data_IF_437896305440
#
_entry.id   IF_437896305440
#
_cell.length_a   1.000
_cell.length_b   1.000
_cell.length_c   1.000
_cell.angle_alpha   90.00
_cell.angle_beta   90.00
_cell.angle_gamma   90.00
#
_symmetry.space_group_name_H-M   'P 1'
#
loop_
_entity.id
_entity.type
_entity.pdbx_description
1 polymer ?
#
# COMPACT_ATOMS: atom_id res chain seq x y z
N UNK A 1 -5.28 -17.19 9.18
CA UNK A 1 -4.39 -16.07 8.65
C UNK A 1 -3.56 -15.73 9.59
N UNK A 2 -2.65 -15.22 9.35
CA UNK A 2 -1.92 -14.66 10.40
C UNK A 2 -2.26 -12.82 10.94
N UNK A 3 -1.80 -12.49 11.76
CA UNK A 3 -2.22 -10.71 11.71
C UNK A 3 -2.30 -10.21 10.39
N UNK A 4 -2.80 -8.99 9.95
CA UNK A 4 -2.56 -7.82 9.08
C UNK A 4 -1.13 -7.48 9.48
N UNK A 5 -1.28 -6.46 8.33
CA UNK A 5 0.14 -5.54 8.20
C UNK A 5 0.17 -4.14 9.56
N UNK A 6 -1.57 -3.84 9.22
CA UNK A 6 -1.65 -2.75 9.38
C UNK A 6 -1.70 -3.20 11.41
N UNK A 7 -2.04 -3.95 11.85
CA UNK A 7 -2.75 -4.24 13.03
C UNK A 7 -0.92 -4.53 13.77
N UNK A 8 -0.32 -4.79 12.89
CA UNK A 8 1.30 -5.00 13.45
C UNK A 8 2.01 -4.15 13.50
N UNK A 9 2.01 -3.22 12.22
CA UNK A 9 2.50 -1.75 12.67
C UNK A 9 1.99 -1.03 14.00
N UNK A 10 0.68 -1.05 13.88
CA UNK A 10 0.10 0.08 15.18
C UNK A 10 0.60 -0.56 16.57
N UNK A 11 1.35 -1.97 16.58
CA UNK A 11 1.81 -2.19 17.76
C UNK A 11 3.42 -1.71 17.96
N UNK A 12 4.03 -1.06 16.86
CA UNK A 12 4.83 -0.49 17.15
C UNK A 12 4.69 0.79 17.23
N UNK A 13 5.51 1.47 18.73
CA UNK A 13 5.50 2.87 19.21
C UNK A 13 5.26 4.54 18.11
N UNK A 14 6.06 3.76 16.84
CA UNK A 14 6.17 5.43 15.73
C UNK A 14 4.98 4.63 14.88
N UNK A 15 4.30 3.58 14.77
CA UNK A 15 3.60 3.12 13.80
C UNK A 15 4.55 2.70 12.42
N UNK A 16 5.36 2.76 12.44
CA UNK A 16 6.47 2.84 11.49
C UNK A 16 7.23 1.22 10.98
N UNK A 17 7.94 0.42 10.44
CA UNK A 17 8.41 -0.45 10.38
C UNK A 17 10.05 -0.60 10.07
N UNK A 18 10.84 -0.92 10.55
CA UNK A 18 12.16 -0.98 10.12
C UNK A 18 12.17 -1.18 8.30
N UNK A 19 13.74 -0.74 7.86
CA UNK A 19 13.52 -0.38 6.23
C UNK A 19 13.53 -1.74 5.72
N UNK A 20 14.06 -2.74 6.49
CA UNK A 20 14.19 -4.45 5.90
C UNK A 20 12.58 -4.98 6.05
N UNK A 21 12.17 -4.49 7.01
CA UNK A 21 10.64 -5.37 6.89
C UNK A 21 9.95 -4.71 6.00
N UNK A 22 9.67 -3.49 5.68
CA UNK A 22 9.28 -2.97 5.07
C UNK A 22 9.46 -3.08 3.45
N UNK A 23 10.36 -3.03 2.83
CA UNK A 23 11.13 -3.81 1.68
C UNK A 23 11.01 -5.46 1.65
N UNK A 24 11.36 -6.09 2.94
CA UNK A 24 10.20 -7.51 2.92
C UNK A 24 8.62 -7.74 2.25
N UNK A 25 8.21 -6.72 2.75
CA UNK A 25 6.48 -6.76 3.16
C UNK A 25 6.65 -6.01 1.79
N UNK A 26 7.03 -4.83 1.04
CA UNK A 26 6.64 -5.12 -0.41
C UNK A 26 7.10 -5.50 -1.54
N UNK A 27 8.34 -6.21 -1.27
CA UNK A 27 8.74 -7.63 -2.43
C UNK A 27 7.83 -8.32 -2.18
N UNK A 28 7.05 -9.03 -1.07
CA UNK A 28 5.88 -9.98 -1.46
C UNK A 28 4.98 -9.54 -1.76
N UNK A 29 4.68 -7.87 -1.96
CA UNK A 29 3.44 -7.63 -2.60
C UNK A 29 3.75 -7.37 -3.88
N UNK A 30 4.66 -6.77 -4.49
CA UNK A 30 5.27 -7.25 -5.73
C UNK A 30 5.33 -8.15 -6.49
N UNK A 31 5.61 -9.72 -5.66
CA UNK A 31 5.26 -10.92 -6.26
C UNK A 31 4.09 -11.12 -6.81
N UNK A 32 2.98 -10.80 -5.86
CA UNK A 32 0.98 -10.89 -5.94
C UNK A 32 0.79 -10.00 -6.83
N UNK A 33 0.92 -8.70 -6.91
CA UNK A 33 0.93 -7.68 -7.86
C UNK A 33 1.40 -8.18 -9.51
N UNK A 34 2.41 -8.69 -9.35
CA UNK A 34 2.91 -9.49 -10.77
C UNK A 34 2.69 -10.21 -11.46
N UNK A 35 1.82 -11.31 -10.50
CA UNK A 35 0.92 -12.83 -10.79
C UNK A 35 -0.36 -12.08 -11.09
N UNK A 36 -0.81 -11.24 -10.35
CA UNK A 36 -2.49 -10.48 -10.92
C UNK A 36 -2.39 -9.78 -12.12
N UNK A 37 -1.27 -8.96 -12.10
CA UNK A 37 -0.99 -8.46 -13.38
C UNK A 37 -0.82 -9.01 -14.88
N UNK A 38 -0.35 -10.25 -14.57
CA UNK A 38 0.20 -11.19 -15.29
C UNK A 38 -1.67 -12.32 -15.85
N UNK A 39 -2.33 -12.00 -15.06
CA UNK A 39 -3.60 -12.97 -14.94
C UNK A 39 -4.79 -11.77 -15.28
N UNK A 40 -4.05 -10.65 -15.93
CA UNK A 40 -4.97 -9.31 -16.71
C UNK A 40 -5.99 -8.80 -15.07
N UNK A 41 -5.44 -9.22 -13.88
CA UNK A 41 -6.36 -8.84 -12.62
C UNK A 41 -5.82 -7.52 -11.86
N UNK A 42 -6.42 -6.19 -11.75
CA UNK A 42 -5.78 -5.39 -10.98
C UNK A 42 -6.77 -4.87 -9.56
N UNK A 43 -5.97 -5.56 -8.47
CA UNK A 43 -6.04 -5.29 -7.09
C UNK A 43 -7.06 -4.68 -6.47
N UNK A 44 -6.74 -3.02 -7.04
CA UNK A 44 -7.62 -1.52 -6.63
C UNK A 44 -7.75 -1.14 -4.90
N UNK A 45 -6.61 -1.93 -4.45
CA UNK A 45 -7.04 -2.22 -2.75
C UNK A 45 -5.91 -2.62 -1.93
N UNK A 46 -4.52 -1.91 -2.54
CA UNK A 46 -3.23 -2.30 -2.45
C UNK A 46 -3.46 -1.42 -0.86
N UNK A 47 -3.59 -2.05 0.23
CA UNK A 47 -2.92 -1.43 1.43
C UNK A 47 -2.38 -2.29 2.87
N UNK A 48 -1.66 -1.72 3.92
CA UNK A 48 -1.88 -2.49 5.03
C UNK A 48 -2.46 -3.46 5.62
N UNK A 49 -3.94 -2.99 5.70
CA UNK A 49 -4.93 -3.98 6.10
C UNK A 49 -5.06 -5.31 5.59
N UNK A 50 -4.87 -5.51 3.68
CA UNK A 50 -5.08 -6.76 3.38
C UNK A 50 -3.32 -6.72 2.71
N UNK A 51 -2.16 -7.19 3.67
CA UNK A 51 -1.46 -7.72 3.75
C UNK A 51 -1.28 -8.54 5.15
N UNK A 52 -1.09 -9.82 5.21
CA UNK A 52 -1.39 -10.47 6.21
C UNK A 52 -0.04 -11.19 6.08
N UNK A 53 0.53 -12.04 7.31
CA UNK A 53 1.57 -13.40 7.85
C UNK A 53 1.15 -14.09 6.92
N UNK A 54 1.95 -14.98 6.92
CA UNK A 54 1.99 -16.56 6.35
C UNK A 54 3.00 -17.61 6.83
N UNK A 55 2.48 -18.48 6.40
CA UNK A 55 4.00 -19.44 7.15
C UNK A 55 3.55 -20.02 8.60
N UNK A 56 2.24 -19.89 9.34
CA UNK A 56 1.79 -20.52 10.41
C UNK A 56 1.44 -21.97 9.63
N UNK A 57 2.11 -23.05 10.45
CA UNK A 57 2.42 -24.31 10.40
C UNK A 57 1.29 -25.02 10.89
N UNK A 58 0.53 -26.17 9.99
CA UNK A 58 -1.06 -26.69 9.80
C UNK A 58 -0.88 -27.53 11.22
N UNK A 59 0.48 -27.81 11.94
CA UNK A 59 0.14 -28.49 13.58
C UNK A 59 -0.22 -27.03 14.50
N UNK A 60 0.81 -26.01 14.00
CA UNK A 60 -0.17 -25.02 14.91
C UNK A 60 -1.48 -24.08 14.68
N UNK A 61 -1.93 -24.58 13.65
CA UNK A 61 -3.65 -24.34 13.66
C UNK A 61 -4.23 -25.49 14.17
N UNK A 62 -3.52 -26.78 13.99
CA UNK A 62 -4.88 -27.79 14.60
C UNK A 62 -4.56 -27.62 16.23
N UNK A 63 -3.55 -27.46 16.35
CA UNK A 63 -3.31 -27.30 17.96
C UNK A 63 -4.17 -26.32 18.68
N UNK A 64 -4.31 -24.74 18.46
CA UNK A 64 -5.26 -23.79 18.43
C UNK A 64 -6.32 -23.77 18.01
N UNK A 65 -7.02 -24.54 17.33
CA UNK A 65 -8.42 -24.93 16.85
C UNK A 65 -8.77 -26.14 17.89
N UNK A 66 -7.78 -27.04 18.41
CA UNK A 66 -8.35 -27.84 19.40
C UNK A 66 -8.50 -27.33 21.00
N UNK A 67 -7.67 -26.37 21.16
CA UNK A 67 -7.79 -25.79 22.31
C UNK A 67 -8.49 -24.71 22.68
N UNK A 68 -8.66 -23.75 21.51
CA UNK A 68 -9.63 -22.19 21.78
C UNK A 68 -10.82 -23.11 21.02
N UNK A 69 -12.27 -23.63 21.85
CA UNK A 69 -13.79 -23.27 20.51
C UNK A 69 -13.73 -22.10 19.98
N UNK A 70 -14.24 -22.28 18.50
CA UNK A 70 -15.00 -21.27 18.02
C UNK A 70 -16.14 -20.24 19.12
N UNK A 71 -16.17 -19.09 18.95
CA UNK A 71 -16.50 -17.83 19.59
C UNK A 71 -17.58 -17.42 18.47
N UNK A 72 -19.04 -18.05 18.78
CA UNK A 72 -19.88 -17.65 18.06
C UNK A 72 -20.89 -16.11 18.33
N UNK A 73 -20.11 -14.91 17.32
CA UNK A 73 -20.31 -13.59 17.99
C UNK A 73 -21.75 -12.91 17.44
N UNK A 74 -22.76 -13.89 16.62
CA UNK A 74 -24.06 -13.76 15.90
C UNK A 74 -24.45 -14.96 15.39
N UNK A 75 -25.56 -14.56 14.65
CA UNK A 75 -26.79 -15.47 13.45
C UNK A 75 -27.35 -14.49 12.85
N UNK A 76 -26.80 -15.13 11.29
CA UNK A 76 -28.02 -14.62 10.19
C UNK A 76 -29.02 -15.46 9.97
N UNK A 77 -29.78 -16.05 9.47
CA UNK A 77 -30.99 -16.16 8.25
C UNK A 77 -30.65 -15.83 6.94
N UNK A 78 -30.87 -16.70 5.93
CA UNK A 78 -30.98 -16.90 4.58
C UNK A 78 -32.21 -16.81 4.26
N UNK A 79 -32.95 -16.33 2.69
CA UNK A 79 -33.87 -15.77 2.80
C UNK A 79 -35.01 -17.24 2.54
N UNK A 80 -34.26 -19.04 2.62
CA UNK A 80 -34.72 -20.12 2.37
C UNK A 80 -34.62 -20.44 4.26
N UNK A 81 -34.38 -19.51 5.19
CA UNK A 81 -34.65 -19.96 6.46
C UNK A 81 -33.66 -20.58 7.29
N UNK A 82 -32.39 -20.93 6.53
CA UNK A 82 -31.22 -20.95 7.30
C UNK A 82 -30.81 -20.63 7.60
N UNK A 83 -30.22 -20.89 9.08
CA UNK A 83 -29.55 -19.94 10.52
C UNK A 83 -28.07 -20.39 9.84
N UNK A 84 -27.03 -19.45 9.76
CA UNK A 84 -26.20 -19.66 9.73
C UNK A 84 -25.21 -18.83 11.07
N UNK A 85 -24.30 -19.88 11.75
CA UNK A 85 -23.66 -18.61 13.18
C UNK A 85 -22.60 -17.92 12.13
N UNK A 86 -22.33 -16.81 12.89
CA UNK A 86 -21.31 -15.97 12.72
C UNK A 86 -19.66 -16.01 13.75
N UNK A 87 -18.79 -16.63 13.68
CA UNK A 87 -17.93 -16.78 14.40
C UNK A 87 -16.45 -15.52 14.38
N UNK A 88 -16.71 -15.12 15.68
CA UNK A 88 -15.09 -13.80 15.83
C UNK A 88 -14.34 -14.55 14.80
N UNK A 89 -13.54 -13.91 14.19
CA UNK A 89 -11.94 -13.84 13.57
C UNK A 89 -10.61 -14.39 14.73
N UNK A 90 -9.86 -15.15 14.33
CA UNK A 90 -9.16 -15.51 15.41
C UNK A 90 -8.08 -15.24 14.47
N UNK A 91 -7.02 -14.19 15.16
CA UNK A 91 -5.75 -13.80 14.83
C UNK A 91 -4.99 -15.11 15.93
N UNK A 92 -4.25 -15.66 14.71
CA UNK A 92 -2.72 -16.82 15.40
C UNK A 92 -2.06 -15.25 16.17
N UNK A 93 -1.51 -15.48 17.27
CA UNK A 93 -0.93 -14.78 18.46
C UNK A 93 0.77 -15.03 17.63
N UNK A 94 1.19 -13.99 17.75
CA UNK A 94 2.68 -13.69 17.52
C UNK A 94 3.45 -13.51 15.63
N UNK A 95 3.12 -12.13 15.16
CA UNK A 95 4.16 -11.72 14.48
C UNK A 95 5.39 -11.50 15.35
N UNK A 96 6.69 -11.98 14.66
CA UNK A 96 7.67 -11.49 15.29
C UNK A 96 7.82 -10.25 15.86
N UNK A 97 8.79 -9.69 16.49
CA UNK A 97 8.43 -8.19 17.11
C UNK A 97 9.08 -7.36 16.42
N UNK A 98 8.17 -6.05 15.90
CA UNK A 98 8.72 -5.13 15.15
C UNK A 98 10.18 -4.79 15.07
N UNK A 99 10.73 -4.94 16.23
CA UNK A 99 12.50 -4.42 16.34
C UNK A 99 12.91 -5.80 16.07
N UNK A 100 12.39 -6.69 15.02
CA UNK A 100 12.65 -7.76 14.42
C UNK A 100 14.71 -7.36 13.68
N UNK A 101 15.32 -8.61 14.33
CA UNK A 101 16.52 -8.69 13.51
C UNK A 101 16.82 -9.14 11.90
N UNK A 102 17.52 -8.35 10.99
CA UNK A 102 17.15 -9.13 9.88
C UNK A 102 17.30 -10.72 9.55
N UNK A 103 17.84 -11.79 10.37
CA UNK A 103 17.48 -13.20 10.42
C UNK A 103 16.05 -13.36 10.08
N UNK A 104 15.16 -12.56 10.88
CA UNK A 104 14.36 -12.86 11.31
C UNK A 104 12.49 -13.14 10.30
N UNK A 105 13.14 -11.78 9.84
CA UNK A 105 12.13 -11.01 8.35
C UNK A 105 12.56 -11.99 7.07
N UNK A 106 14.43 -12.78 7.30
CA UNK A 106 13.89 -13.91 5.91
C UNK A 106 12.97 -14.98 6.09
N UNK A 107 12.87 -15.29 7.44
CA UNK A 107 12.05 -16.43 7.49
C UNK A 107 10.15 -15.98 7.94
N UNK A 108 9.99 -14.74 7.61
CA UNK A 108 8.54 -14.31 7.46
C UNK A 108 7.92 -14.01 6.00
N UNK A 109 7.01 -14.80 5.77
CA UNK A 109 6.69 -14.61 4.28
C UNK A 109 5.09 -13.31 4.57
N UNK A 110 4.96 -12.54 3.14
CA UNK A 110 3.53 -11.89 3.48
C UNK A 110 2.64 -12.47 1.84
N UNK A 111 1.36 -12.24 2.38
CA UNK A 111 0.74 -11.99 1.33
C UNK A 111 -0.76 -11.22 1.23
N UNK A 112 -0.99 -10.55 -0.41
CA UNK A 112 -1.61 -10.07 -0.54
C UNK A 112 -3.04 -10.19 -0.75
N UNK A 113 -3.84 -9.81 -0.07
CA UNK A 113 -5.14 -10.34 0.07
C UNK A 113 -6.72 -9.60 -0.69
N UNK A 114 -7.83 -9.62 -0.05
CA UNK A 114 -8.46 -8.56 -0.24
C UNK A 114 -9.07 -8.34 -1.85
N UNK A 115 -9.24 -9.03 -2.70
CA UNK A 115 -10.19 -9.32 -4.20
C UNK A 115 -10.80 -9.28 -4.09
N UNK A 116 -12.05 -8.41 -3.08
CA UNK A 116 -13.02 -8.45 -3.14
C UNK A 116 -13.94 -6.80 -4.42
N UNK A 117 -12.72 -5.98 -4.69
CA UNK A 117 -12.85 -5.25 -5.29
C UNK A 117 -11.98 -5.33 -6.83
N UNK A 118 -11.47 -6.94 -6.48
CA UNK A 118 -10.26 -6.38 -8.05
C UNK A 118 -11.32 -6.04 -9.05
N UNK A 119 -10.86 -5.93 -10.33
CA UNK A 119 -10.99 -5.44 -11.57
C UNK A 119 -10.39 -6.36 -12.37
N UNK A 120 -11.30 -6.88 -13.98
CA UNK A 120 -10.22 -7.17 -14.92
C UNK A 120 -9.74 -5.93 -15.54
N UNK A 121 -8.63 -6.04 -15.88
CA UNK A 121 -7.79 -5.30 -17.31
C UNK A 121 -8.41 -4.76 -18.22
N UNK A 122 -8.44 -4.00 -18.66
CA UNK A 122 -9.67 -3.97 -20.15
C UNK A 122 -10.65 -4.07 -20.17
N UNK A 123 -11.14 -4.07 -19.36
CA UNK A 123 -13.10 -4.51 -19.02
C UNK A 123 -13.43 -2.92 -18.09
N UNK A 124 -14.53 -2.82 -18.44
CA UNK A 124 -15.45 -2.21 -17.85
C UNK A 124 -15.26 -2.40 -16.33
N UNK A 125 -15.45 -1.28 -15.48
CA UNK A 125 -15.28 -1.74 -14.23
C UNK A 125 -16.80 -2.06 -13.92
N UNK A 126 -16.57 -3.22 -13.02
CA UNK A 126 -17.79 -3.72 -12.15
C UNK A 126 -18.51 -3.24 -11.02
N UNK A 127 -17.75 -2.41 -10.62
CA UNK A 127 -17.74 -1.74 -9.16
C UNK A 127 -17.42 -0.88 -9.33
N UNK A 128 -17.75 0.42 -8.59
CA UNK A 128 -17.76 1.27 -8.54
C UNK A 128 -16.66 2.22 -7.55
N UNK A 129 -15.85 3.54 -7.79
CA UNK A 129 -14.84 3.67 -7.00
C UNK A 129 -14.76 2.76 -5.54
N UNK A 130 -13.51 1.78 -6.05
CA UNK A 130 -13.32 1.19 -5.03
C UNK A 130 -12.13 1.84 -3.92
N UNK A 131 -11.65 1.56 -2.69
CA UNK A 131 -10.78 2.02 -1.95
C UNK A 131 -11.14 3.20 -0.78
N UNK A 132 -10.00 3.41 -0.02
CA UNK A 132 -10.47 4.56 0.68
C UNK A 132 -10.17 5.73 -0.09
N UNK A 133 -10.64 6.67 -0.07
CA UNK A 133 -10.40 7.97 -0.35
C UNK A 133 -8.71 8.55 -0.75
N UNK A 134 -7.82 8.48 0.87
CA UNK A 134 -6.85 8.70 0.91
C UNK A 134 -5.87 7.70 0.09
N UNK A 135 -6.28 7.05 -0.96
CA UNK A 135 -5.06 6.09 -1.58
C UNK A 135 -5.81 5.79 -3.02
N UNK A 136 -6.81 6.84 -3.29
CA UNK A 136 -7.30 6.85 -4.36
C UNK A 136 -5.93 6.97 -5.72
N UNK A 137 -5.79 6.65 -6.56
CA UNK A 137 -5.45 6.81 -7.77
C UNK A 137 -5.89 8.59 -8.65
N UNK A 138 -4.83 9.10 -9.17
CA UNK A 138 -5.72 10.98 -9.54
C UNK A 138 -6.11 10.02 -10.57
N UNK A 139 -6.30 9.61 -11.32
CA UNK A 139 -6.99 8.99 -12.63
C UNK A 139 -8.30 8.67 -12.36
N UNK A 140 -8.34 8.13 -11.03
CA UNK A 140 -9.90 7.45 -10.44
C UNK A 140 -10.43 8.85 -10.12
N UNK A 141 -10.02 9.80 -9.43
CA UNK A 141 -10.51 10.85 -9.05
C UNK A 141 -11.26 12.02 -10.16
N UNK A 142 -10.49 11.99 -11.34
CA UNK A 142 -11.20 12.30 -12.19
C UNK A 142 -11.85 11.66 -13.22
N UNK A 143 -12.07 10.33 -13.00
CA UNK A 143 -13.13 9.30 -13.74
C UNK A 143 -11.66 9.07 -15.25
N UNK A 144 -11.06 8.94 -15.33
CA UNK A 144 -10.05 8.67 -16.71
C UNK A 144 -10.49 7.09 -16.37
N UNK A 145 -9.50 6.44 -17.87
CA UNK A 145 -9.32 4.85 -17.77
C UNK A 145 -7.91 4.97 -16.76
N UNK A 146 -8.17 3.81 -16.61
CA UNK A 146 -7.24 2.73 -15.49
C UNK A 146 -6.42 1.53 -15.88
N UNK A 147 -6.01 1.10 -14.81
CA UNK A 147 -4.97 -0.47 -15.41
C UNK A 147 -4.03 -0.66 -14.03
N UNK A 148 -3.46 -1.73 -14.41
CA UNK A 148 -2.66 -2.42 -13.62
C UNK A 148 -1.46 -0.97 -12.91
N UNK A 149 -1.41 -0.17 -13.31
CA UNK A 149 -0.23 1.10 -12.74
C UNK A 149 -1.39 1.46 -11.62
N UNK A 150 -3.00 1.22 -11.60
CA UNK A 150 -3.32 1.55 -10.27
C UNK A 150 -2.77 1.71 -9.08
N UNK A 151 -2.65 0.20 -8.69
CA UNK A 151 -1.98 -0.76 -8.02
C UNK A 151 -0.70 -0.09 -7.40
N UNK A 152 -0.01 0.47 -8.36
CA UNK A 152 1.48 1.26 -8.36
C UNK A 152 1.32 2.40 -7.55
N UNK A 153 0.37 2.96 -7.51
CA UNK A 153 0.03 4.27 -7.03
C UNK A 153 -0.36 3.78 -5.30
N UNK A 154 -0.75 2.94 -5.20
CA UNK A 154 -1.19 2.56 -3.97
C UNK A 154 -0.28 1.86 -3.14
N UNK A 155 0.52 0.87 -3.73
CA UNK A 155 1.85 0.45 -3.58
C UNK A 155 2.79 1.71 -2.74
N UNK A 156 3.11 3.09 -3.67
CA UNK A 156 3.81 4.07 -3.26
C UNK A 156 3.22 4.49 -1.77
N UNK A 157 2.11 4.48 -2.05
CA UNK A 157 1.22 5.04 -1.11
C UNK A 157 1.49 3.89 0.50
N UNK A 158 1.72 3.00 0.08
CA UNK A 158 1.81 1.43 1.21
C UNK A 158 3.42 1.69 1.81
N UNK A 159 3.83 2.24 0.74
CA UNK A 159 5.66 2.21 1.43
C UNK A 159 6.03 3.13 2.23
N UNK A 160 5.07 4.61 1.68
CA UNK A 160 5.78 5.61 2.86
C UNK A 160 4.39 4.86 3.76
N UNK A 161 3.53 4.61 3.44
CA UNK A 161 2.68 4.57 5.39
C UNK A 161 3.89 3.27 5.96
N UNK A 162 4.32 2.29 5.50
CA UNK A 162 5.02 1.46 6.22
C UNK A 162 6.24 1.91 6.79
N UNK A 163 7.08 2.95 6.13
CA UNK A 163 8.34 3.88 6.88
C UNK A 163 8.15 4.80 7.51
N UNK A 164 6.72 5.83 7.16
CA UNK A 164 6.55 7.46 7.89
C UNK A 164 5.97 6.82 9.16
N UNK A 165 4.80 5.57 9.48
CA UNK A 165 3.91 5.17 10.49
C UNK A 165 2.69 5.77 10.15
N UNK A 166 2.61 6.91 9.27
CA UNK A 166 1.44 7.06 9.20
C UNK A 166 0.74 7.46 7.74
N UNK A 167 -0.75 8.00 7.06
CA UNK A 167 -0.83 8.25 5.59
C UNK A 167 -0.04 9.20 5.09
N UNK A 168 0.36 8.77 3.88
CA UNK A 168 0.91 9.82 2.54
C UNK A 168 -0.09 11.33 2.82
N UNK A 169 -1.40 10.88 2.39
CA UNK A 169 -2.05 11.78 2.10
C UNK A 169 -3.65 11.70 2.93
N UNK A 170 -3.80 12.82 3.57
CA UNK A 170 -5.02 13.11 4.70
C UNK A 170 -6.23 14.32 4.20
N UNK A 171 -6.70 13.76 3.26
CA UNK A 171 -7.74 14.59 2.30
C UNK A 171 -8.97 14.82 3.09
N UNK A 172 -9.27 16.15 3.09
CA UNK A 172 -10.18 16.73 4.31
C UNK A 172 -11.43 17.12 3.10
N UNK A 173 -12.46 17.35 4.05
CA UNK A 173 -13.56 17.93 2.94
C UNK A 173 -14.97 17.48 3.75
N UNK A 174 -15.69 18.16 3.80
CA UNK A 174 -17.37 18.13 3.83
C UNK A 174 -18.06 16.77 3.54
N UNK A 175 -17.48 16.58 2.15
CA UNK A 175 -18.00 15.33 1.22
C UNK A 175 -16.92 14.70 0.37
N UNK A 176 -17.39 13.36 -0.03
CA UNK A 176 -16.48 12.86 -0.92
C UNK A 176 -15.67 13.93 -2.04
N UNK A 177 -16.34 14.32 -2.58
CA UNK A 177 -15.88 15.15 -3.89
C UNK A 177 -14.69 16.44 -3.35
N UNK A 178 -14.95 17.25 -2.26
CA UNK A 178 -14.05 18.12 -1.64
C UNK A 178 -12.93 17.39 -0.93
N UNK A 179 -13.12 15.98 -0.50
CA UNK A 179 -12.30 15.01 -0.44
C UNK A 179 -11.22 14.68 -1.21
N UNK A 180 -12.11 14.44 -2.52
CA UNK A 180 -10.79 13.67 -3.47
C UNK A 180 -10.53 15.64 -4.48
N UNK A 181 -10.75 15.98 -4.36
CA UNK A 181 -10.60 17.59 -4.58
C UNK A 181 -9.26 18.04 -3.93
N UNK A 182 -9.24 17.92 -2.58
CA UNK A 182 -7.81 17.97 -1.40
C UNK A 182 -7.12 17.06 -1.87
N UNK A 183 -7.63 15.86 -1.98
CA UNK A 183 -6.13 14.29 -2.17
C UNK A 183 -5.58 14.73 -3.78
N UNK A 184 -6.11 15.49 -4.57
CA UNK A 184 -5.58 16.01 -5.90
C UNK A 184 -3.83 17.18 -5.35
N UNK A 185 -5.15 18.54 -4.45
CA UNK A 185 -4.34 18.91 -3.75
C UNK A 185 -2.54 18.70 -3.49
N UNK A 186 -2.98 17.60 -2.66
CA UNK A 186 -1.77 17.17 -2.15
C UNK A 186 -0.40 16.77 -2.79
N UNK A 187 -1.37 16.01 -3.74
CA UNK A 187 -0.38 14.95 -4.99
C UNK A 187 0.19 15.87 -5.70
N UNK A 188 -0.09 16.93 -6.65
CA UNK A 188 0.13 18.60 -7.34
C UNK A 188 0.71 18.79 -6.29
N UNK A 189 1.08 19.07 -4.91
CA UNK A 189 1.82 19.52 -4.25
C UNK A 189 3.13 19.06 -3.75
N UNK A 190 3.09 17.36 -3.81
CA UNK A 190 4.21 16.82 -3.55
C UNK A 190 4.87 16.34 -4.74
N UNK A 191 4.62 15.89 -6.12
CA UNK A 191 4.83 15.59 -6.92
C UNK A 191 5.43 16.50 -8.16
N UNK A 192 4.55 17.90 -7.80
CA UNK A 192 4.67 19.26 -8.68
C UNK A 192 4.33 19.24 -10.48
N UNK A 193 3.61 17.62 -10.45
CA UNK A 193 3.19 17.07 -11.98
C UNK A 193 1.61 17.64 -11.93
N UNK A 194 1.17 17.61 -13.22
CA UNK A 194 -0.58 18.10 -14.23
C UNK A 194 -0.39 16.65 -14.38
N UNK A 195 -1.87 16.36 -14.96
CA UNK A 195 -2.05 15.70 -16.12
C UNK A 195 -2.06 15.82 -17.53
N UNK A 196 -1.90 14.99 -18.09
CA UNK A 196 -1.50 15.11 -19.23
C UNK A 196 -2.67 15.49 -20.23
N UNK A 197 -2.49 16.21 -21.53
CA UNK A 197 -4.13 16.55 -22.34
C UNK A 197 -4.57 15.25 -22.62
N UNK A 198 -3.68 14.25 -22.93
CA UNK A 198 -3.96 13.05 -23.29
C UNK A 198 -5.30 11.84 -21.73
N UNK A 199 -4.66 12.04 -20.49
CA UNK A 199 -5.40 12.29 -19.49
C UNK A 199 -6.73 12.71 -19.49
N UNK A 200 -6.65 13.91 -19.72
CA UNK A 200 -7.68 14.85 -20.13
C UNK A 200 -8.96 14.71 -20.45
N UNK A 201 -8.06 14.57 -21.73
CA UNK A 201 -9.43 14.08 -22.80
C UNK A 201 -10.09 12.90 -22.82
N UNK A 202 -9.70 11.84 -21.70
CA UNK A 202 -10.24 10.97 -21.40
C UNK A 202 -11.09 10.93 -20.31
N UNK A 203 -10.88 11.99 -19.41
CA UNK A 203 -11.33 11.77 -17.93
C UNK A 203 -12.84 12.69 -18.26
N UNK A 204 -13.93 11.64 -17.32
CA UNK A 204 -15.35 11.90 -17.47
C UNK A 204 -15.64 12.84 -16.40
N UNK A 205 -14.76 13.47 -15.30
CA UNK A 205 -14.81 14.08 -13.96
C UNK A 205 -14.10 15.24 -14.12
N UNK A 206 -13.12 15.41 -14.53
CA UNK A 206 -11.95 16.30 -14.82
C UNK A 206 -12.59 18.07 -14.65
N UNK A 207 -13.78 18.08 -15.26
CA UNK A 207 -14.27 19.59 -15.23
C UNK A 207 -14.96 19.53 -14.15
N UNK A 208 -15.26 18.62 -12.96
CA UNK A 208 -15.65 18.98 -11.81
C UNK A 208 -15.12 19.78 -10.96
N UNK A 209 -13.48 18.92 -11.14
CA UNK A 209 -12.85 19.34 -10.20
C UNK A 209 -12.14 20.53 -10.91
N UNK A 210 -11.61 20.27 -12.03
CA UNK A 210 -10.70 21.36 -12.93
C UNK A 210 -10.38 22.06 -13.61
N UNK A 211 -9.82 23.21 -13.63
CA UNK A 211 -10.18 24.16 -15.33
C UNK A 211 -9.89 23.84 -16.51
N UNK A 212 -9.79 24.97 -17.27
CA UNK A 212 -9.49 23.95 -18.66
C UNK A 212 -8.04 24.25 -19.05
N UNK A 213 -7.35 24.83 -17.95
CA UNK A 213 -5.62 24.42 -17.81
C UNK A 213 -5.03 23.48 -17.05
N UNK A 214 -6.22 22.56 -16.17
CA UNK A 214 -5.74 21.52 -15.34
C UNK A 214 -5.48 21.69 -14.05
N UNK A 215 -5.68 22.89 -13.52
CA UNK A 215 -5.73 23.43 -12.02
C UNK A 215 -6.58 23.17 -11.58
N UNK A 216 -6.45 23.59 -10.40
CA UNK A 216 -7.87 22.84 -9.03
C UNK A 216 -8.73 24.42 -9.25
N UNK A 217 -9.76 23.91 -9.37
CA UNK A 217 -11.18 24.50 -8.92
C UNK A 217 -11.44 25.38 -7.66
N UNK A 218 -10.60 26.53 -7.22
CA UNK A 218 -11.48 27.16 -5.56
C UNK A 218 -10.65 26.47 -4.54
N UNK A 219 -9.69 25.69 -5.11
CA UNK A 219 -9.16 25.13 -3.67
C UNK A 219 -7.28 25.64 -4.34
N UNK A 220 -6.68 26.37 -3.01
CA UNK A 220 -5.57 26.29 -3.05
C UNK A 220 -4.41 24.83 -2.85
N UNK A 221 -3.25 24.36 -3.02
CA UNK A 221 -2.81 23.64 -2.97
C UNK A 221 -1.92 23.98 -1.93
N UNK A 222 -1.55 22.72 -1.04
CA UNK A 222 -0.95 22.97 0.03
C UNK A 222 0.55 23.28 -0.46
N UNK A 223 1.48 23.80 0.75
CA UNK A 223 3.06 24.18 0.55
C UNK A 223 3.58 23.01 0.23
N UNK A 224 4.64 23.14 -1.25
CA UNK A 224 5.39 21.66 -1.95
C UNK A 224 6.31 21.35 -0.87
N UNK A 225 6.40 20.41 -0.40
CA UNK A 225 6.97 19.67 0.69
C UNK A 225 7.34 18.35 0.05
N UNK A 226 8.95 18.02 -0.05
CA UNK A 226 9.13 16.58 -0.54
C UNK A 226 9.42 15.61 0.19
N UNK A 227 9.37 14.07 -0.64
CA UNK A 227 9.23 13.04 0.39
C UNK A 227 10.50 12.75 1.00
N UNK A 228 11.65 13.03 0.52
CA UNK A 228 12.75 13.21 1.61
C UNK A 228 12.40 14.12 2.58
N UNK A 229 12.27 15.21 2.71
CA UNK A 229 11.90 15.61 4.17
C UNK A 229 10.85 15.34 4.78
N UNK A 230 9.74 14.71 4.62
CA UNK A 230 8.75 13.92 5.04
C UNK A 230 9.76 12.96 5.91
N UNK A 231 10.04 11.97 5.46
CA UNK A 231 10.50 10.90 5.61
C UNK A 231 11.73 11.36 6.78
N UNK A 232 12.59 12.15 6.46
CA UNK A 232 13.58 12.86 7.12
C UNK A 232 12.99 13.31 9.06
N UNK A 233 11.69 13.83 8.83
CA UNK A 233 11.56 14.67 9.59
C UNK A 233 11.01 13.50 10.12
N UNK A 234 10.40 12.12 9.94
CA UNK A 234 10.10 11.29 11.23
C UNK A 234 11.70 10.78 12.13
N UNK A 235 12.57 11.28 11.84
CA UNK A 235 13.92 11.15 12.87
C UNK A 235 14.49 9.69 13.45
N UNK A 236 13.36 8.89 12.88
CA UNK A 236 13.94 7.58 12.98
C UNK A 236 14.06 6.22 11.60
N UNK A 237 14.10 6.69 10.67
CA UNK A 237 14.30 6.08 9.20
C UNK A 237 16.08 6.37 9.23
N UNK A 238 16.87 5.55 8.66
CA UNK A 238 18.31 5.46 8.78
C UNK A 238 18.85 6.63 7.28
N UNK A 239 19.23 7.76 7.94
CA UNK A 239 19.47 8.30 6.70
C UNK A 239 19.85 8.19 5.52
N UNK A 240 20.71 6.65 5.54
CA UNK A 240 21.52 6.42 3.96
C UNK A 240 19.94 5.61 3.12
N UNK A 241 18.69 5.27 4.18
CA UNK A 241 17.54 4.87 3.26
C UNK A 241 16.76 6.08 2.99
N UNK A 242 16.55 7.25 3.72
CA UNK A 242 15.39 8.52 3.49
C UNK A 242 15.84 8.51 1.50
N UNK A 243 16.90 8.92 0.86
CA UNK A 243 17.03 9.18 -0.38
C UNK A 243 16.68 8.13 -1.00
N UNK A 244 17.19 7.29 -0.81
CA UNK A 244 16.63 5.68 -2.01
C UNK A 244 14.91 5.63 -1.88
N UNK A 245 14.67 5.52 -0.75
CA UNK A 245 13.41 5.56 -0.19
C UNK A 245 12.18 6.36 -0.90
N UNK A 246 12.50 7.63 -0.53
CA UNK A 246 11.74 8.56 -1.45
C UNK A 246 12.28 9.01 -2.75
N UNK A 247 13.07 8.45 -3.56
CA UNK A 247 13.58 8.41 -5.17
C UNK A 247 12.29 7.26 -5.46
N UNK A 248 12.33 5.66 -4.89
CA UNK A 248 11.23 4.79 -4.91
C UNK A 248 10.11 5.10 -4.99
N UNK A 249 9.54 5.66 -3.79
CA UNK A 249 8.00 5.98 -3.59
C UNK A 249 7.57 7.32 -4.48
N UNK A 250 8.81 7.99 -5.09
CA UNK A 250 8.75 9.09 -6.38
C UNK A 250 8.07 8.92 -7.50
N UNK A 251 8.73 7.41 -8.00
CA UNK A 251 8.47 6.83 -9.41
C UNK A 251 6.78 6.37 -9.12
N UNK A 252 6.22 5.43 -7.94
CA UNK A 252 5.21 5.14 -7.97
C UNK A 252 4.10 6.25 -7.81
N UNK A 253 4.71 7.14 -7.17
CA UNK A 253 3.61 8.36 -7.03
C UNK A 253 3.27 9.62 -8.41
N UNK A 254 3.41 8.97 -9.53
CA UNK A 254 3.32 9.87 -10.82
C UNK A 254 1.89 10.78 -11.23
N UNK A 255 1.13 11.26 -11.39
CA UNK A 255 0.24 11.72 -11.69
C UNK A 255 -0.40 11.16 -12.80
N UNK A 256 0.23 11.06 -14.19
CA UNK A 256 -0.38 10.66 -15.18
C UNK A 256 0.59 8.62 -15.03
N UNK A 257 -0.82 8.01 -14.92
CA UNK A 257 -0.38 6.84 -14.80
C UNK A 257 0.11 5.81 -16.04
N UNK A 258 0.50 6.52 -16.99
CA UNK A 258 1.29 5.96 -17.66
C UNK A 258 3.03 6.31 -17.54
N UNK A 259 3.01 6.63 -17.14
CA UNK A 259 4.88 7.49 -16.41
C UNK A 259 5.21 6.89 -15.26
N UNK A 260 3.92 5.89 -14.36
CA UNK A 260 3.95 4.70 -13.59
C UNK A 260 5.20 3.92 -13.54
N UNK A 261 5.84 2.99 -12.94
CA UNK A 261 6.93 1.57 -13.10
C UNK A 261 5.43 0.72 -13.47
N UNK A 262 5.76 -0.30 -13.73
CA UNK A 262 4.88 -1.99 -13.89
C UNK A 262 5.03 -2.87 -12.44
N UNK A 263 4.56 -3.59 -12.07
CA UNK A 263 4.94 -4.90 -10.93
C UNK A 263 6.52 -5.43 -11.66
N UNK A 264 6.47 -5.39 -13.04
CA UNK A 264 7.79 -6.30 -13.68
C UNK A 264 9.34 -5.09 -13.42
N UNK A 265 8.68 -4.20 -13.33
CA UNK A 265 9.99 -2.71 -13.42
C UNK A 265 10.44 -2.84 -11.69
N UNK A 266 9.86 -3.00 -10.85
CA UNK A 266 10.36 -3.01 -9.27
C UNK A 266 11.20 -4.50 -9.19
N UNK A 267 11.26 -5.66 -9.99
CA UNK A 267 12.42 -6.39 -9.77
C UNK A 267 13.73 -5.86 -9.66
N UNK A 268 13.93 -4.95 -10.44
CA UNK A 268 15.25 -4.27 -10.67
C UNK A 268 15.77 -2.92 -9.90
N UNK A 269 14.62 -2.74 -9.37
CA UNK A 269 14.65 -1.91 -8.16
C UNK A 269 16.28 -2.06 -6.96
N UNK A 270 17.21 -0.94 -7.28
CA UNK A 270 17.99 -0.71 -6.27
C UNK A 270 17.96 -1.19 -4.65
N UNK A 271 16.87 -0.14 -4.47
CA UNK A 271 16.28 -0.20 -3.15
C UNK A 271 15.63 -1.29 -2.71
N UNK A 272 14.89 -1.68 -3.33
CA UNK A 272 13.71 -2.65 -3.16
C UNK A 272 14.47 -4.13 -2.93
N UNK A 273 15.75 -4.13 -3.83
CA UNK A 273 16.51 -5.52 -3.74
C UNK A 273 17.44 -5.79 -2.48
N UNK A 274 17.66 -4.41 -1.73
CA UNK A 274 18.49 -4.25 -0.75
C UNK A 274 17.86 -5.19 0.50
N UNK A 275 16.76 -5.52 0.27
CA UNK A 275 15.91 -6.56 0.88
C UNK A 275 17.05 -7.73 1.08
N UNK A 276 17.13 -8.24 -0.61
CA UNK A 276 17.74 -9.70 -0.73
C UNK A 276 19.13 -9.54 -0.20
N UNK A 277 19.51 -8.35 -0.57
CA UNK A 277 21.81 -8.62 -0.42
C UNK A 277 21.60 -8.83 1.06
N UNK A 278 20.96 -7.95 1.83
CA UNK A 278 20.58 -8.20 3.34
C UNK A 278 20.36 -9.99 3.43
N UNK A 279 19.38 -10.56 3.27
CA UNK A 279 19.34 -11.75 3.04
C UNK A 279 20.67 -12.80 2.65
N UNK A 280 21.13 -12.59 2.07
CA UNK A 280 22.23 -13.58 1.67
C UNK A 280 23.28 -13.21 2.01
N UNK A 281 23.63 -12.70 3.12
CA UNK A 281 24.77 -12.50 4.14
C UNK A 281 26.17 -11.88 3.59
N UNK A 282 25.90 -11.35 2.66
CA UNK A 282 27.18 -10.35 2.07
C UNK A 282 27.13 -9.60 2.88
N UNK A 283 28.70 -9.46 3.13
CA UNK A 283 29.12 -8.69 4.33
C UNK A 283 29.18 -7.04 2.94
N UNK A 284 28.36 -6.51 2.46
CA UNK A 284 28.14 -5.35 1.16
C UNK A 284 28.64 -4.30 2.14
N UNK A 285 29.84 -3.39 1.85
CA UNK A 285 30.64 -2.29 2.11
C UNK A 285 29.28 -1.23 1.99
N UNK A 286 28.08 -1.10 2.48
CA UNK A 286 27.28 0.26 3.00
C UNK A 286 28.17 0.68 4.09
N UNK A 287 28.22 1.98 3.96
CA UNK A 287 29.03 2.59 5.55
C UNK A 287 27.82 3.25 5.98
N UNK A 288 27.67 2.47 7.54
CA UNK A 288 27.05 3.33 8.27
C UNK A 288 26.52 2.04 8.83
N UNK A 289 26.42 0.72 8.96
CA UNK A 289 25.64 -0.21 9.82
C UNK A 289 27.39 -1.36 10.47
N UNK A 290 28.52 -0.21 10.97
CA UNK A 290 29.29 -0.69 12.26
C UNK A 290 28.93 -0.55 13.33
N UNK A 291 27.79 -1.37 14.10
CA UNK A 291 27.19 -1.60 15.38
C UNK A 291 26.69 -1.49 15.92
N UNK A 292 25.85 -3.30 16.02
CA UNK A 292 24.93 -3.73 16.66
C UNK A 292 25.47 -5.17 16.48
N UNK A 293 26.04 -5.77 17.24
CA UNK A 293 26.45 -7.26 17.29
C UNK A 293 25.59 -7.94 18.34
#
# INVERSE_FOLDING_TARGET
MGQDVSSYRNSSPSKALHPCIAKKILMDVVDALHTLHQAHIIHTDVKANNIFFVGISDKLIEEKLLNHPLEVVGQFELSDGTKHSVFAPRTFEQPPPWEMSHRVSEAVSFSLMGLDHAQWAGRQPTVGVCGSIALRAPEIVIGSDFGPRLDTWEFGCLAYELLAGESLFNPVGSDDREMEADLLAQAFALTGERFSKLTLSRAQRSDDILDEEGNLKGREEPPPTSLEERLSARGFIPDAEIKPAADFIGMCLRVNSADRPTADDFWCDDWLQGAFYYCLGGHSSYPGYSGMA
#
